data_IF_112455053012
#
_entry.id   IF_112455053012
#
_cell.length_a   1.000
_cell.length_b   1.000
_cell.length_c   1.000
_cell.angle_alpha   90.00
_cell.angle_beta   90.00
_cell.angle_gamma   90.00
#
_symmetry.space_group_name_H-M   'P 1'
#
loop_
_entity.id
_entity.type
_entity.pdbx_description
1 polymer ?
#
# COMPACT_ATOMS: atom_id res chain seq x y z
N UNK A 1 -17.75 5.23 -6.72
CA UNK A 1 -17.76 6.36 -5.76
C UNK A 1 -17.78 7.99 -6.12
N UNK A 2 -16.64 8.10 -6.61
CA UNK A 2 -16.31 9.33 -7.23
C UNK A 2 -17.33 9.91 -8.51
N UNK A 3 -17.54 10.99 -8.52
CA UNK A 3 -17.94 12.13 -9.42
C UNK A 3 -17.30 12.24 -10.87
N UNK A 4 -18.22 11.59 -12.19
CA UNK A 4 -17.69 12.36 -13.27
C UNK A 4 -18.28 14.06 -13.25
N UNK A 5 -18.02 14.38 -14.39
CA UNK A 5 -17.58 15.70 -15.07
C UNK A 5 -18.83 16.68 -14.54
N UNK A 6 -20.04 15.81 -14.97
CA UNK A 6 -21.54 16.79 -14.92
C UNK A 6 -22.21 16.02 -13.81
N UNK A 7 -21.60 14.95 -13.27
CA UNK A 7 -22.28 14.63 -11.62
C UNK A 7 -22.36 15.73 -10.51
N UNK A 8 -23.06 15.52 -9.17
CA UNK A 8 -23.06 16.30 -8.31
C UNK A 8 -22.45 16.26 -7.35
N UNK A 9 -21.38 16.76 -6.18
CA UNK A 9 -20.14 16.12 -5.34
C UNK A 9 -20.77 16.47 -3.59
N UNK A 10 -20.87 15.40 -3.03
CA UNK A 10 -20.54 13.92 -3.12
C UNK A 10 -21.98 13.55 -3.92
N UNK A 11 -21.67 12.30 -4.94
CA UNK A 11 -22.43 11.75 -5.44
C UNK A 11 -23.71 10.89 -4.09
N UNK A 12 -24.76 11.11 -4.83
CA UNK A 12 -25.88 10.09 -3.72
C UNK A 12 -25.50 9.20 -3.90
N UNK A 13 -25.68 8.53 -2.06
CA UNK A 13 -25.26 6.75 -2.25
C UNK A 13 -26.01 5.48 -3.19
N UNK A 14 -27.52 5.71 -3.33
CA UNK A 14 -28.36 5.52 -4.20
C UNK A 14 -27.58 5.15 -6.04
N UNK A 15 -26.81 6.19 -6.16
CA UNK A 15 -26.46 6.38 -7.21
C UNK A 15 -25.06 5.86 -7.34
N UNK A 16 -24.34 5.70 -6.44
CA UNK A 16 -23.14 4.97 -6.27
C UNK A 16 -23.25 3.53 -6.21
N UNK A 17 -24.48 2.77 -5.61
CA UNK A 17 -24.65 1.73 -5.55
C UNK A 17 -25.11 1.21 -6.63
N UNK A 18 -26.22 1.67 -7.68
CA UNK A 18 -26.59 1.38 -9.23
C UNK A 18 -25.49 1.46 -9.72
N UNK A 19 -24.43 2.03 -10.01
CA UNK A 19 -23.27 2.11 -10.74
C UNK A 19 -22.59 1.10 -10.40
N UNK A 20 -22.12 0.59 -8.99
CA UNK A 20 -21.50 -0.70 -8.74
C UNK A 20 -22.25 -1.65 -9.10
N UNK A 21 -23.64 -2.29 -8.82
CA UNK A 21 -24.68 -3.04 -9.81
C UNK A 21 -24.37 -3.08 -11.13
N UNK A 22 -24.47 -2.45 -11.76
CA UNK A 22 -24.16 -2.45 -13.32
C UNK A 22 -22.80 -2.91 -13.98
N UNK A 23 -21.55 -2.48 -12.94
CA UNK A 23 -20.24 -3.11 -12.58
C UNK A 23 -20.36 -4.40 -12.76
N UNK A 24 -21.33 -4.98 -11.27
CA UNK A 24 -21.21 -6.27 -11.45
C UNK A 24 -21.83 -7.17 -12.25
N UNK A 25 -22.95 -6.50 -12.94
CA UNK A 25 -23.68 -6.85 -14.11
C UNK A 25 -23.02 -7.37 -15.08
N UNK A 26 -22.03 -6.28 -15.56
CA UNK A 26 -20.66 -6.57 -17.13
C UNK A 26 -19.97 -7.74 -16.29
N UNK A 27 -19.64 -7.57 -15.32
CA UNK A 27 -18.39 -8.86 -14.74
C UNK A 27 -19.70 -10.54 -14.85
N UNK A 28 -20.68 -10.49 -14.57
CA UNK A 28 -21.24 -11.54 -13.86
C UNK A 28 -21.78 -12.24 -16.24
N UNK A 29 -21.76 -11.36 -16.45
CA UNK A 29 -22.48 -11.40 -17.86
C UNK A 29 -20.80 -11.98 -18.76
N UNK A 30 -20.26 -11.46 -18.39
CA UNK A 30 -18.66 -11.89 -19.32
C UNK A 30 -17.53 -13.42 -18.73
N UNK A 31 -18.13 -13.34 -17.40
CA UNK A 31 -17.52 -14.85 -16.84
C UNK A 31 -17.98 -16.15 -17.26
N UNK A 32 -17.48 -16.84 -17.15
CA UNK A 32 -17.84 -18.69 -17.63
C UNK A 32 -18.44 -19.30 -16.29
N UNK A 33 -19.06 -20.16 -15.93
CA UNK A 33 -19.38 -20.37 -15.00
C UNK A 33 -18.12 -20.98 -14.34
N UNK A 34 -17.76 -21.36 -15.13
CA UNK A 34 -16.28 -21.76 -13.93
C UNK A 34 -15.60 -20.49 -13.08
N UNK A 35 -15.69 -19.39 -13.92
CA UNK A 35 -14.87 -17.74 -13.35
C UNK A 35 -15.88 -17.43 -12.11
N UNK A 36 -17.46 -17.52 -12.71
CA UNK A 36 -18.25 -17.15 -11.43
C UNK A 36 -18.25 -17.71 -10.01
N UNK A 37 -17.73 -19.24 -10.01
CA UNK A 37 -17.53 -19.66 -8.98
C UNK A 37 -16.16 -19.07 -8.25
N UNK A 38 -15.18 -18.21 -8.66
CA UNK A 38 -14.49 -17.85 -8.45
C UNK A 38 -14.16 -16.29 -8.14
N UNK A 39 -15.32 -16.14 -8.86
CA UNK A 39 -15.96 -14.77 -8.48
C UNK A 39 -15.86 -14.13 -6.85
N UNK A 40 -15.13 -12.86 -6.62
CA UNK A 40 -15.85 -12.01 -5.12
C UNK A 40 -15.60 -10.87 -5.87
N UNK A 41 -16.25 -9.78 -4.30
CA UNK A 41 -17.09 -8.86 -4.46
C UNK A 41 -16.83 -7.83 -3.53
N UNK A 42 -15.77 -6.73 -3.59
CA UNK A 42 -15.50 -5.83 -2.43
C UNK A 42 -16.58 -4.69 -2.80
N UNK A 43 -17.50 -4.53 -2.33
CA UNK A 43 -18.13 -2.70 -2.33
C UNK A 43 -17.67 -1.95 -1.13
N UNK A 44 -18.08 -0.33 -1.21
CA UNK A 44 -17.78 0.71 -0.55
C UNK A 44 -16.33 1.44 -0.63
N UNK A 45 -16.16 1.90 -0.15
CA UNK A 45 -14.93 3.36 -0.67
C UNK A 45 -14.41 3.39 0.49
N UNK A 46 -13.35 4.04 0.98
CA UNK A 46 -12.94 4.63 1.90
C UNK A 46 -12.92 5.96 1.41
N UNK A 47 -13.68 7.24 1.82
CA UNK A 47 -13.21 8.70 1.92
C UNK A 47 -13.09 9.10 3.02
N UNK A 48 -12.19 10.32 2.92
CA UNK A 48 -11.63 10.67 1.75
C UNK A 48 -10.03 9.47 0.70
N UNK A 49 -10.35 9.80 -0.54
CA UNK A 49 -9.28 9.34 -1.42
C UNK A 49 -8.01 8.86 -0.13
N UNK A 50 -7.01 7.37 -0.10
CA UNK A 50 -6.03 7.56 0.69
C UNK A 50 -4.58 7.70 -0.19
N UNK A 51 -4.11 8.08 1.04
CA UNK A 51 -2.25 8.41 0.07
C UNK A 51 -3.04 9.82 -0.50
N UNK A 52 -3.86 10.18 -0.89
CA UNK A 52 -3.85 11.85 -1.51
C UNK A 52 -3.99 12.70 -0.97
N UNK A 53 -3.81 12.93 0.03
CA UNK A 53 -3.70 14.29 0.87
C UNK A 53 -2.63 15.00 0.64
N UNK A 54 -2.64 16.09 0.37
CA UNK A 54 -1.41 17.09 0.10
C UNK A 54 -0.90 18.30 1.64
N UNK A 55 -1.63 17.75 2.13
CA UNK A 55 -1.65 18.03 3.54
C UNK A 55 -1.32 17.35 4.71
N UNK A 56 -0.64 18.13 5.67
CA UNK A 56 -0.87 17.18 7.10
C UNK A 56 -2.04 16.56 7.70
N UNK A 57 -1.81 15.41 7.64
CA UNK A 57 -3.17 14.70 8.22
C UNK A 57 -3.18 14.17 9.77
N UNK A 58 -3.89 15.88 10.37
CA UNK A 58 -3.94 15.80 11.68
C UNK A 58 -5.02 14.78 12.83
N UNK A 59 -5.91 14.26 11.64
CA UNK A 59 -7.28 13.37 11.78
C UNK A 59 -7.57 12.73 11.03
N UNK A 60 -7.75 11.23 11.19
CA UNK A 60 -9.01 10.09 10.56
C UNK A 60 -10.16 10.15 10.70
N UNK A 61 -10.90 10.49 10.40
CA UNK A 61 -12.41 9.95 10.59
C UNK A 61 -12.37 8.19 10.88
N UNK A 62 -13.15 7.70 11.34
CA UNK A 62 -13.04 6.24 11.55
C UNK A 62 -14.71 6.37 10.61
N UNK A 63 -15.05 5.15 9.88
CA UNK A 63 -16.31 5.36 9.51
C UNK A 63 -17.41 5.07 10.47
N UNK A 64 -18.74 5.33 10.50
CA UNK A 64 -19.55 5.25 11.31
C UNK A 64 -20.56 4.11 10.43
N UNK A 65 -20.88 3.14 11.75
CA UNK A 65 -21.33 1.45 11.49
C UNK A 65 -23.14 1.98 10.89
N UNK A 66 -23.76 3.28 11.08
CA UNK A 66 -24.99 3.62 10.11
C UNK A 66 -24.29 3.72 8.74
N UNK A 67 -23.26 4.11 8.38
CA UNK A 67 -22.63 4.34 6.91
C UNK A 67 -22.38 3.34 6.15
N UNK A 68 -21.96 2.54 7.10
CA UNK A 68 -21.55 0.92 6.41
C UNK A 68 -22.58 0.13 6.50
N UNK A 69 -23.74 0.32 7.11
CA UNK A 69 -24.77 -0.16 6.84
C UNK A 69 -25.65 0.87 5.96
N UNK A 70 -26.02 1.29 5.79
CA UNK A 70 -26.21 2.65 4.87
C UNK A 70 -25.51 2.20 3.41
N UNK A 71 -24.69 1.93 3.21
CA UNK A 71 -23.95 1.18 2.02
C UNK A 71 -24.14 0.04 1.62
N UNK A 72 -24.36 -1.01 2.41
CA UNK A 72 -24.79 -2.53 2.11
C UNK A 72 -26.59 -2.44 1.51
N UNK A 73 -27.16 -1.74 2.62
CA UNK A 73 -28.73 -1.63 2.10
C UNK A 73 -28.63 -1.07 1.01
N UNK A 74 -28.20 -0.07 0.41
CA UNK A 74 -28.15 0.64 -1.63
C UNK A 74 -27.73 -0.21 -2.20
N UNK A 75 -26.49 -1.08 -2.10
CA UNK A 75 -26.34 -2.07 -3.14
C UNK A 75 -27.05 -3.51 -2.61
N UNK A 76 -27.49 -3.79 -1.76
CA UNK A 76 -28.25 -5.09 -1.88
C UNK A 76 -29.52 -4.93 -2.44
N UNK A 77 -30.08 -3.35 -2.75
CA UNK A 77 -31.56 -2.33 -3.15
C UNK A 77 -30.94 -3.08 -4.74
N UNK A 78 -29.57 -2.00 -4.67
CA UNK A 78 -29.55 -1.94 -6.84
C UNK A 78 -29.64 -3.17 -7.50
N UNK A 79 -28.20 -4.44 -6.66
CA UNK A 79 -28.49 -5.80 -7.03
C UNK A 79 -29.57 -6.38 -7.47
N UNK A 80 -30.51 -6.38 -6.32
CA UNK A 80 -31.58 -6.99 -6.87
C UNK A 80 -32.68 -6.51 -7.42
N UNK A 81 -32.55 -5.26 -7.68
CA UNK A 81 -33.45 -4.17 -8.76
C UNK A 81 -32.51 -4.86 -10.46
N UNK A 82 -31.46 -5.29 -10.65
CA UNK A 82 -30.73 -6.02 -12.03
C UNK A 82 -30.82 -7.36 -11.66
N UNK A 83 -31.68 -7.90 -10.68
CA UNK A 83 -31.77 -10.15 -10.80
C UNK A 83 -30.39 -10.54 -10.26
N UNK A 84 -29.28 -9.49 -9.50
CA UNK A 84 -28.03 -10.06 -9.36
C UNK A 84 -27.87 -11.02 -7.54
N UNK A 85 -29.13 -11.62 -7.44
CA UNK A 85 -29.03 -11.84 -6.07
C UNK A 85 -27.96 -13.02 -5.78
N UNK A 86 -27.24 -13.87 -6.85
CA UNK A 86 -26.72 -15.18 -6.57
C UNK A 86 -24.93 -14.10 -6.53
N UNK A 87 -24.48 -13.28 -7.07
CA UNK A 87 -23.64 -12.27 -7.14
C UNK A 87 -23.81 -11.35 -6.15
N UNK A 88 -24.84 -11.29 -5.60
CA UNK A 88 -24.60 -10.49 -4.33
C UNK A 88 -24.51 -11.27 -2.64
N UNK A 89 -24.52 -13.20 -3.05
CA UNK A 89 -23.95 -13.84 -2.32
C UNK A 89 -22.31 -13.78 -2.52
N UNK A 90 -21.86 -13.46 -3.24
CA UNK A 90 -20.14 -13.36 -3.43
C UNK A 90 -19.44 -12.00 -3.10
N UNK A 91 -20.46 -11.37 -2.63
CA UNK A 91 -19.98 -9.83 -1.90
C UNK A 91 -19.05 -10.20 -0.05
N UNK A 92 -18.55 -10.52 -0.35
CA UNK A 92 -17.39 -10.70 0.74
C UNK A 92 -16.88 -9.79 1.58
N UNK A 93 -17.06 -8.42 1.44
CA UNK A 93 -15.96 -7.46 2.22
C UNK A 93 -16.94 -5.99 1.64
N UNK A 94 -16.66 -5.27 2.65
CA UNK A 94 -16.94 -3.93 2.36
C UNK A 94 -15.57 -2.65 2.80
N UNK A 95 -15.42 -1.82 1.98
CA UNK A 95 -14.32 -1.21 2.77
C UNK A 95 -14.71 -0.04 3.52
N UNK A 96 -14.36 0.21 4.25
CA UNK A 96 -14.04 1.46 5.48
C UNK A 96 -12.75 1.59 5.92
N UNK A 97 -13.24 3.08 6.30
CA UNK A 97 -11.68 3.85 7.24
C UNK A 97 -11.93 3.27 8.41
N UNK A 98 -11.06 2.38 9.30
CA UNK A 98 -10.65 2.08 10.78
C UNK A 98 -9.96 3.06 11.36
N UNK A 99 -9.67 3.92 10.79
CA UNK A 99 -8.67 5.23 11.76
C UNK A 99 -7.00 5.02 11.38
N UNK A 100 -6.64 4.33 10.57
CA UNK A 100 -5.44 4.22 9.74
C UNK A 100 -5.17 5.17 8.22
N UNK A 101 -3.95 5.91 8.49
CA UNK A 101 -3.51 6.66 7.55
C UNK A 101 -2.32 6.87 7.79
N UNK A 102 -1.35 7.30 6.42
CA UNK A 102 -0.07 7.98 6.87
C UNK A 102 0.16 9.55 5.60
N UNK A 103 0.44 9.52 5.75
CA UNK A 103 0.81 11.10 4.72
C UNK A 103 2.85 11.09 4.70
N UNK A 104 3.48 12.39 4.33
CA UNK A 104 5.04 12.39 3.82
C UNK A 104 5.68 12.32 5.51
N UNK A 105 4.97 12.17 6.33
CA UNK A 105 5.79 12.40 7.63
C UNK A 105 5.25 11.74 9.13
N UNK A 106 3.90 11.49 8.64
CA UNK A 106 3.04 10.83 9.74
C UNK A 106 2.40 9.71 9.39
N UNK A 107 2.24 8.77 10.50
CA UNK A 107 1.40 7.43 10.90
C UNK A 107 0.40 7.69 11.87
N UNK A 108 -1.08 7.60 11.27
CA UNK A 108 -2.43 7.90 11.86
C UNK A 108 -2.14 5.92 12.30
N UNK A 109 -1.94 5.62 13.48
CA UNK A 109 -2.09 4.54 14.41
C UNK A 109 -3.41 3.70 14.43
N UNK A 110 -3.87 2.93 14.00
CA UNK A 110 -5.10 1.78 14.08
C UNK A 110 -4.91 2.16 15.98
N UNK A 111 -6.39 2.35 16.35
CA UNK A 111 -6.82 2.85 17.55
C UNK A 111 -8.08 1.50 17.99
N UNK A 112 -8.02 0.82 18.52
CA UNK A 112 -9.30 -0.54 18.64
C UNK A 112 -10.23 0.41 19.43
N UNK A 113 -10.58 0.74 20.05
CA UNK A 113 -11.54 1.45 20.74
C UNK A 113 -12.23 2.09 20.11
N UNK A 114 -12.05 2.97 19.15
CA UNK A 114 -12.36 4.12 18.15
C UNK A 114 -13.70 3.11 17.17
N UNK A 115 -12.59 1.87 17.00
CA UNK A 115 -13.50 1.31 15.50
C UNK A 115 -14.03 0.55 16.33
N UNK A 116 -14.95 0.19 17.41
CA UNK A 116 -15.39 -1.19 18.41
C UNK A 116 -16.78 -1.01 17.95
N UNK A 117 -17.26 0.18 17.40
CA UNK A 117 -18.70 0.06 16.92
C UNK A 117 -18.97 -0.95 15.40
N UNK A 118 -18.06 -0.28 14.42
CA UNK A 118 -17.55 -0.99 13.14
C UNK A 118 -17.86 -2.73 13.54
N UNK A 119 -16.66 -2.70 14.59
CA UNK A 119 -16.35 -4.47 14.64
C UNK A 119 -17.17 -4.76 15.40
N UNK A 120 -18.66 -4.09 15.83
CA UNK A 120 -19.45 -4.91 16.38
C UNK A 120 -20.60 -5.37 15.23
N UNK A 121 -20.87 -4.29 14.51
CA UNK A 121 -21.37 -4.24 13.66
C UNK A 121 -21.88 -5.13 12.10
N UNK A 122 -20.12 -5.57 12.22
CA UNK A 122 -20.05 -6.16 11.02
C UNK A 122 -20.37 -8.17 11.38
N UNK A 123 -19.99 -8.39 12.37
CA UNK A 123 -20.53 -9.66 12.80
C UNK A 123 -22.30 -9.65 12.50
N UNK A 124 -22.97 -8.36 12.04
CA UNK A 124 -24.31 -9.35 11.88
C UNK A 124 -24.38 -9.29 10.18
N UNK A 125 -23.11 -9.56 9.08
CA UNK A 125 -23.13 -9.86 8.35
C UNK A 125 -22.18 -10.89 7.99
N UNK A 126 -22.39 -11.83 6.82
CA UNK A 126 -21.65 -12.91 6.31
C UNK A 126 -19.99 -12.47 5.66
N UNK A 127 -20.18 -10.77 5.66
CA UNK A 127 -18.81 -9.99 5.23
C UNK A 127 -17.80 -10.06 6.33
N UNK A 128 -16.62 -9.46 5.56
CA UNK A 128 -15.38 -9.05 5.94
C UNK A 128 -15.31 -7.57 6.44
N UNK A 129 -14.33 -6.73 6.85
CA UNK A 129 -13.98 -5.44 6.37
C UNK A 129 -12.83 -5.35 5.28
N UNK A 130 -12.46 -4.77 4.15
CA UNK A 130 -11.57 -4.46 3.86
C UNK A 130 -10.98 -3.21 3.94
N UNK A 131 -9.42 -3.15 4.07
CA UNK A 131 -8.97 -1.41 4.60
C UNK A 131 -7.71 -1.50 4.32
N UNK A 132 -8.20 -0.32 3.42
CA UNK A 132 -6.97 0.22 2.61
C UNK A 132 -6.06 1.09 3.23
N UNK A 133 -4.76 1.79 2.89
CA UNK A 133 -3.66 2.50 3.84
C UNK A 133 -2.81 2.06 5.04
N UNK A 134 -3.12 0.68 4.87
CA UNK A 134 -2.83 0.01 6.29
C UNK A 134 -1.37 -0.28 6.78
N UNK A 135 -0.14 0.45 5.44
CA UNK A 135 1.19 0.53 5.61
C UNK A 135 2.10 0.90 6.81
N UNK A 136 2.85 0.67 6.81
CA UNK A 136 3.87 1.43 8.28
C UNK A 136 3.38 1.12 9.43
N UNK A 137 1.92 0.58 9.58
CA UNK A 137 1.61 0.15 11.22
C UNK A 137 2.11 -0.92 11.75
N UNK A 138 2.11 -0.97 13.04
CA UNK A 138 2.84 -1.90 14.11
C UNK A 138 1.97 -3.38 13.23
N UNK A 139 3.07 -4.51 13.85
CA UNK A 139 2.77 -5.86 14.04
C UNK A 139 1.18 -5.79 15.03
N UNK A 140 1.39 -5.59 15.77
CA UNK A 140 0.54 -5.56 17.08
C UNK A 140 -0.98 -5.08 16.38
N UNK A 141 -0.49 -3.76 15.62
CA UNK A 141 -1.72 -3.25 14.56
C UNK A 141 -2.22 -4.08 13.67
N UNK A 142 -1.53 -4.87 13.23
CA UNK A 142 -2.35 -5.69 11.44
C UNK A 142 -2.58 -6.77 12.71
N UNK A 143 -2.32 -7.51 13.52
CA UNK A 143 -3.46 -8.38 14.64
C UNK A 143 -4.14 -7.61 15.11
N UNK A 144 -4.35 -6.67 15.99
CA UNK A 144 -5.74 -6.12 16.22
C UNK A 144 -6.74 -5.49 15.18
N UNK A 145 -6.22 -5.12 13.89
CA UNK A 145 -7.18 -5.06 12.66
C UNK A 145 -7.89 -6.44 12.28
N UNK A 146 -7.16 -7.11 12.34
CA UNK A 146 -7.59 -8.56 12.07
C UNK A 146 -8.54 -9.20 13.39
N UNK A 147 -8.29 -9.09 14.08
CA UNK A 147 -9.27 -9.65 15.52
C UNK A 147 -10.47 -8.88 15.25
N UNK A 148 -10.34 -7.02 14.64
CA UNK A 148 -11.44 -6.34 14.72
C UNK A 148 -12.38 -6.46 13.26
N UNK A 149 -12.10 -7.38 12.92
CA UNK A 149 -12.29 -8.26 11.40
C UNK A 149 -12.51 -6.99 9.88
N UNK A 150 -11.23 -6.50 10.14
CA UNK A 150 -10.36 -5.77 9.39
C UNK A 150 -9.59 -7.37 8.54
N UNK A 151 -10.78 -8.21 8.03
CA UNK A 151 -9.49 -9.46 7.38
C UNK A 151 -8.41 -8.90 6.17
N UNK A 152 -9.05 -8.39 5.28
CA UNK A 152 -8.03 -8.10 4.12
C UNK A 152 -7.24 -6.65 4.24
N UNK A 153 -6.10 -6.59 4.30
CA UNK A 153 -5.22 -5.57 4.46
C UNK A 153 -4.35 -5.16 2.95
N UNK A 154 -4.72 -4.41 2.94
CA UNK A 154 -3.98 -3.46 1.78
C UNK A 154 -2.73 -3.10 2.06
N UNK A 155 -1.28 -3.44 1.23
CA UNK A 155 -0.10 -2.90 1.80
C UNK A 155 0.03 -2.65 0.09
N UNK A 156 0.35 -1.39 -0.28
CA UNK A 156 1.15 -1.05 -1.43
C UNK A 156 3.20 0.03 -1.10
N UNK A 157 2.86 1.44 -0.97
CA UNK A 157 3.47 2.50 -0.58
C UNK A 157 4.58 2.05 0.65
N UNK A 158 4.30 0.72 1.27
CA UNK A 158 5.69 0.12 2.32
C UNK A 158 6.43 -0.99 1.97
N UNK A 159 6.06 -1.50 0.79
CA UNK A 159 6.85 -2.40 -0.23
C UNK A 159 7.19 -1.76 -0.79
N UNK A 160 7.44 -0.83 -2.11
CA UNK A 160 8.49 0.14 -2.58
C UNK A 160 8.72 1.03 -1.96
N UNK A 161 8.75 1.34 -0.96
CA UNK A 161 9.27 2.15 0.21
C UNK A 161 10.49 1.10 0.89
N UNK A 162 10.17 0.35 0.96
CA UNK A 162 11.30 -0.71 1.64
C UNK A 162 12.22 -1.07 0.50
N UNK A 163 11.68 -1.51 -0.75
CA UNK A 163 12.39 -1.10 -2.03
C UNK A 163 14.04 -0.49 -2.33
N UNK A 164 12.56 1.03 -1.86
CA UNK A 164 13.75 1.81 -2.38
C UNK A 164 14.92 2.46 -1.48
N UNK A 165 14.58 2.11 0.20
CA UNK A 165 15.43 2.11 1.22
C UNK A 165 16.88 1.13 0.69
N UNK A 166 16.35 0.05 0.51
CA UNK A 166 17.17 -1.22 -0.05
C UNK A 166 18.34 -0.30 -1.20
N UNK A 167 17.98 -0.38 -1.97
CA UNK A 167 18.40 0.33 -3.55
C UNK A 167 19.39 1.54 -3.01
N UNK A 168 18.93 2.65 -1.69
CA UNK A 168 19.56 3.78 -1.03
C UNK A 168 21.25 3.05 -0.32
N UNK A 169 20.50 2.40 0.29
CA UNK A 169 21.68 1.66 0.63
C UNK A 169 22.34 0.70 0.08
N UNK A 170 22.36 0.40 -1.05
CA UNK A 170 23.15 -0.47 -1.69
C UNK A 170 23.70 0.51 -2.44
N UNK A 171 23.41 1.94 -2.67
CA UNK A 171 23.84 3.00 -3.39
C UNK A 171 25.01 3.73 -2.84
N UNK A 172 25.08 3.62 -1.69
CA UNK A 172 26.07 3.86 -0.84
C UNK A 172 27.28 2.71 -0.43
N UNK A 173 27.14 1.64 0.02
CA UNK A 173 27.71 0.92 -0.73
C UNK A 173 28.50 0.67 -1.48
N UNK A 174 28.51 1.24 -2.75
CA UNK A 174 28.98 0.96 -4.11
C UNK A 174 29.63 2.35 -4.10
N UNK A 175 29.33 3.63 -3.40
CA UNK A 175 29.81 4.83 -3.38
C UNK A 175 31.68 4.31 -2.54
N UNK A 176 31.82 3.19 -2.00
CA UNK A 176 32.48 3.47 -0.89
C UNK A 176 33.89 1.96 -1.63
N UNK A 177 32.84 0.91 -2.53
CA UNK A 177 33.65 -0.17 -3.18
C UNK A 177 34.08 -0.28 -4.51
N UNK A 178 33.09 0.70 -5.57
CA UNK A 178 33.09 0.76 -6.68
C UNK A 178 34.40 2.18 -7.12
N UNK A 179 35.10 1.69 -8.43
CA UNK A 179 36.00 3.25 -8.64
C UNK A 179 34.63 4.45 -9.17
N UNK A 180 35.38 5.58 -8.98
CA UNK A 180 33.87 6.91 -9.79
C UNK A 180 33.90 6.20 -10.60
N UNK A 181 34.28 6.32 -12.05
CA UNK A 181 34.34 5.96 -13.17
C UNK A 181 33.37 4.89 -13.34
N UNK A 182 33.34 3.97 -12.79
CA UNK A 182 32.37 2.19 -12.74
C UNK A 182 31.17 2.61 -12.28
N UNK A 183 30.91 3.30 -10.99
CA UNK A 183 29.56 3.90 -10.21
C UNK A 183 28.29 4.29 -11.32
N UNK A 184 27.33 3.49 -10.75
CA UNK A 184 25.87 3.61 -11.29
C UNK A 184 25.08 5.02 -11.08
N UNK A 185 25.69 5.64 -10.12
CA UNK A 185 25.32 7.27 -10.05
C UNK A 185 23.75 6.79 -9.71
N UNK A 186 23.16 5.88 -9.16
CA UNK A 186 21.51 5.60 -9.31
C UNK A 186 20.71 7.11 -8.42
N UNK A 187 21.26 7.44 -7.52
CA UNK A 187 20.06 8.44 -7.09
C UNK A 187 20.78 10.28 -7.26
N UNK A 188 22.07 9.97 -8.27
CA UNK A 188 21.79 10.91 -9.24
C UNK A 188 20.71 11.02 -10.34
N UNK A 189 20.77 10.15 -10.64
CA UNK A 189 19.94 9.62 -12.21
C UNK A 189 18.11 9.40 -11.42
N UNK A 190 18.06 9.43 -10.21
CA UNK A 190 16.77 9.15 -9.70
C UNK A 190 16.44 11.07 -9.52
N UNK A 191 17.09 11.64 -9.01
CA UNK A 191 16.88 12.99 -8.74
C UNK A 191 16.69 13.49 -10.09
N UNK A 192 17.71 13.43 -11.06
CA UNK A 192 17.48 14.54 -12.39
C UNK A 192 16.20 13.48 -12.65
N UNK A 193 16.15 12.70 -12.91
CA UNK A 193 14.50 12.20 -13.55
C UNK A 193 13.39 12.77 -12.65
N UNK A 194 13.47 12.73 -11.30
CA UNK A 194 12.39 12.92 -10.88
C UNK A 194 11.78 14.38 -10.93
N UNK A 195 12.81 15.36 -11.11
CA UNK A 195 13.29 16.86 -10.96
C UNK A 195 12.53 17.55 -12.28
N UNK A 196 12.92 16.53 -13.89
CA UNK A 196 12.70 17.01 -14.78
C UNK A 196 11.34 16.64 -15.30
N UNK A 197 10.95 15.20 -14.21
CA UNK A 197 9.63 14.84 -14.72
C UNK A 197 8.47 14.72 -13.43
N UNK A 198 8.18 15.94 -12.94
CA UNK A 198 7.65 16.09 -11.29
C UNK A 198 6.06 15.56 -11.60
N UNK A 199 5.30 15.33 -12.67
CA UNK A 199 4.22 14.94 -12.96
C UNK A 199 3.56 13.99 -11.35
N UNK A 200 3.93 13.16 -11.34
CA UNK A 200 3.74 12.28 -10.23
C UNK A 200 3.80 12.43 -8.76
N UNK A 201 4.83 13.76 -8.53
CA UNK A 201 5.08 13.75 -6.93
C UNK A 201 4.85 15.34 -6.69
N UNK A 202 4.49 16.55 -7.85
CA UNK A 202 4.20 17.87 -7.52
C UNK A 202 3.55 17.97 -6.92
N UNK A 203 2.00 17.72 -7.30
CA UNK A 203 1.00 17.69 -5.99
C UNK A 203 1.03 17.61 -4.67
N UNK A 204 2.16 16.31 -4.59
CA UNK A 204 1.82 15.98 -2.93
C UNK A 204 2.98 17.09 -2.34
N UNK A 205 4.57 16.87 -3.20
CA UNK A 205 5.29 17.09 -2.00
C UNK A 205 5.36 18.89 -1.83
N UNK A 206 6.25 19.33 -1.00
CA UNK A 206 6.28 20.26 -0.57
C UNK A 206 7.43 21.42 -1.88
N UNK A 207 7.21 22.83 -2.03
CA UNK A 207 7.66 23.64 -3.35
C UNK A 207 9.06 24.13 -2.66
N UNK A 208 9.26 24.12 -1.99
CA UNK A 208 10.67 24.52 -1.34
C UNK A 208 11.93 23.39 -1.84
N UNK A 209 12.85 23.83 -2.72
CA UNK A 209 13.54 22.96 -3.27
C UNK A 209 14.43 21.37 -1.70
N UNK A 210 14.33 22.44 -0.73
CA UNK A 210 15.51 21.23 0.41
C UNK A 210 13.95 21.03 0.71
N UNK A 211 13.30 21.09 1.06
CA UNK A 211 12.26 19.82 1.83
C UNK A 211 11.62 18.81 0.60
N UNK A 212 11.65 19.25 -0.78
CA UNK A 212 11.28 18.70 -1.74
C UNK A 212 12.21 17.40 -1.77
N UNK A 213 13.31 17.90 -1.56
CA UNK A 213 13.90 16.55 -2.14
C UNK A 213 14.24 15.92 -0.77
N UNK A 214 13.75 16.39 0.74
CA UNK A 214 13.55 15.22 1.21
C UNK A 214 12.25 14.82 1.04
N UNK A 215 11.17 15.62 0.68
CA UNK A 215 10.09 14.64 0.50
C UNK A 215 10.33 13.48 -0.81
N UNK A 216 11.13 13.53 -1.81
CA UNK A 216 11.43 12.75 -2.74
C UNK A 216 12.10 11.96 -2.65
N UNK A 217 13.11 11.64 -1.53
CA UNK A 217 13.98 10.18 -0.95
C UNK A 217 13.03 10.09 0.28
N UNK A 218 12.42 10.25 0.97
CA UNK A 218 12.17 9.71 2.30
C UNK A 218 10.17 10.38 2.15
N UNK A 219 9.50 10.69 1.73
CA UNK A 219 8.23 10.63 1.88
C UNK A 219 7.77 9.48 2.66
N UNK A 220 6.70 9.00 3.46
CA UNK A 220 6.39 7.87 3.28
C UNK A 220 5.15 7.63 2.24
N UNK A 221 4.59 8.71 1.50
CA UNK A 221 3.77 8.52 0.38
C UNK A 221 4.25 8.06 -0.89
N UNK A 222 5.50 7.81 -1.07
CA UNK A 222 6.67 7.03 -1.89
C UNK A 222 6.32 7.10 -3.29
N UNK A 223 6.10 8.63 -3.37
CA UNK A 223 5.79 8.83 -5.10
C UNK A 223 7.14 8.55 -6.33
N UNK A 224 8.46 8.05 -5.27
CA UNK A 224 9.55 7.36 -6.60
C UNK A 224 9.05 6.55 -6.86
N UNK A 225 8.30 5.54 -6.22
CA UNK A 225 7.44 4.08 -7.06
C UNK A 225 6.94 4.42 -8.55
N UNK A 226 6.26 5.17 -8.83
CA UNK A 226 5.77 5.65 -10.47
C UNK A 226 7.75 5.61 -11.32
N UNK A 227 8.32 6.25 -11.02
CA UNK A 227 9.47 6.11 -11.83
C UNK A 227 10.89 4.69 -11.56
N UNK A 228 10.34 3.85 -11.20
CA UNK A 228 11.20 2.34 -11.19
C UNK A 228 10.85 2.14 -12.41
N UNK A 229 9.92 2.13 -13.66
CA UNK A 229 10.19 2.00 -15.00
C UNK A 229 10.97 2.89 -15.68
N UNK A 230 11.01 3.94 -15.54
CA UNK A 230 11.57 4.86 -16.16
C UNK A 230 13.09 4.19 -16.31
N UNK A 231 13.28 4.29 -18.08
CA UNK A 231 14.90 3.42 -18.58
C UNK A 231 15.88 3.96 -18.14
N UNK A 232 15.81 5.48 -17.64
CA UNK A 232 17.43 5.68 -17.02
C UNK A 232 17.45 5.19 -15.70
N UNK A 233 16.03 5.20 -14.80
CA UNK A 233 16.35 4.49 -13.51
C UNK A 233 16.87 3.37 -13.68
N UNK A 234 15.91 2.43 -14.69
CA UNK A 234 16.07 1.11 -14.74
C UNK A 234 17.28 0.90 -14.72
N UNK A 235 17.93 1.07 -15.93
CA UNK A 235 19.56 0.96 -16.21
C UNK A 235 20.46 1.32 -15.22
N UNK A 236 20.38 2.23 -14.67
CA UNK A 236 21.48 2.59 -13.46
C UNK A 236 21.38 1.78 -12.35
N UNK A 237 19.73 1.27 -12.11
CA UNK A 237 19.61 -0.11 -11.07
C UNK A 237 20.41 -1.23 -11.23
N UNK A 238 20.27 -1.35 -12.40
CA UNK A 238 20.60 -2.70 -13.16
C UNK A 238 22.29 -2.63 -12.97
N UNK A 239 22.55 -1.81 -13.42
CA UNK A 239 24.55 -1.04 -13.50
C UNK A 239 24.52 -1.50 -12.36
N UNK A 240 23.87 -1.09 -10.83
CA UNK A 240 24.14 -0.83 -9.33
C UNK A 240 24.16 -2.17 -9.01
N UNK A 241 23.39 -3.43 -9.34
CA UNK A 241 23.32 -4.66 -9.00
C UNK A 241 24.56 -5.34 -9.80
N UNK A 242 24.80 -5.25 -11.03
CA UNK A 242 25.60 -5.54 -11.37
C UNK A 242 27.00 -5.04 -10.81
N UNK A 243 27.08 -4.14 -10.34
CA UNK A 243 28.61 -3.46 -9.94
C UNK A 243 28.95 -4.55 -8.35
N UNK A 244 28.13 -4.36 -7.88
CA UNK A 244 27.91 -5.46 -6.06
C UNK A 244 27.74 -6.89 -6.36
N UNK A 245 27.51 -7.31 -7.67
CA UNK A 245 27.74 -8.51 -7.64
C UNK A 245 29.05 -9.26 -8.27
N UNK A 246 29.92 -7.99 -8.46
CA UNK A 246 31.50 -8.43 -8.70
C UNK A 246 32.31 -8.29 -7.89
N UNK A 247 31.95 -7.81 -6.53
CA UNK A 247 32.80 -7.63 -5.12
C UNK A 247 32.14 -8.20 -4.18
N UNK A 248 33.13 -8.43 -3.12
CA UNK A 248 32.57 -8.94 -2.04
C UNK A 248 31.99 -7.96 -1.01
N UNK A 249 30.44 -8.24 -1.01
CA UNK A 249 30.26 -6.62 0.31
C UNK A 249 30.44 -7.64 1.79
N UNK A 250 31.20 -6.22 2.24
CA UNK A 250 31.87 -6.62 3.83
C UNK A 250 30.91 -6.46 4.82
N UNK A 251 30.65 -7.12 5.51
CA UNK A 251 29.68 -7.23 7.00
C UNK A 251 29.54 -5.85 7.36
N UNK A 252 30.67 -5.00 7.50
CA UNK A 252 30.99 -3.74 8.26
C UNK A 252 29.69 -2.78 7.29
N UNK A 253 29.95 -3.34 6.51
CA UNK A 253 28.63 -2.14 5.30
C UNK A 253 27.42 -2.74 5.41
N UNK A 254 27.28 -3.94 5.41
CA UNK A 254 26.07 -4.38 5.62
C UNK A 254 25.52 -4.09 6.74
N UNK A 255 25.89 -3.91 8.06
CA UNK A 255 25.83 -3.60 9.28
C UNK A 255 25.46 -2.40 9.70
N UNK A 256 25.95 -1.42 9.02
CA UNK A 256 26.01 0.38 8.90
C UNK A 256 24.58 0.67 7.81
N UNK A 257 24.37 -0.17 6.84
CA UNK A 257 23.28 0.57 5.91
C UNK A 257 22.17 -0.38 5.91
N UNK A 258 22.18 -1.42 6.10
CA UNK A 258 21.24 -2.70 6.98
C UNK A 258 21.38 -3.75 7.28
N UNK A 259 20.96 -2.65 9.12
CA UNK A 259 21.48 -3.57 10.52
C UNK A 259 20.76 -4.96 10.42
N UNK A 260 19.25 -5.08 10.20
CA UNK A 260 18.19 -5.86 9.66
C UNK A 260 18.82 -7.32 9.36
N UNK A 261 19.30 -6.94 7.97
CA UNK A 261 19.95 -7.70 7.19
C UNK A 261 21.40 -8.89 7.78
N UNK A 262 21.88 -7.85 8.06
CA UNK A 262 23.15 -8.21 8.95
C UNK A 262 22.95 -9.13 9.76
N UNK A 263 22.27 -8.79 10.85
CA UNK A 263 21.73 -9.72 12.12
C UNK A 263 21.07 -11.41 11.12
N UNK A 264 20.18 -11.08 10.03
CA UNK A 264 19.97 -12.83 9.45
C UNK A 264 21.14 -13.21 9.04
N UNK A 265 22.37 -11.88 8.26
CA UNK A 265 23.26 -13.08 7.79
C UNK A 265 24.07 -14.01 8.96
N UNK A 266 24.47 -12.83 9.97
CA UNK A 266 25.04 -13.71 11.44
C UNK A 266 24.78 -15.05 11.91
N UNK A 267 23.06 -15.09 11.49
CA UNK A 267 22.24 -16.28 11.83
C UNK A 267 22.37 -17.24 10.63
N UNK A 268 22.75 -17.22 9.31
CA UNK A 268 23.32 -17.96 8.22
C UNK A 268 22.23 -18.22 7.85
N UNK A 269 20.44 -17.19 8.17
CA UNK A 269 19.64 -17.55 7.47
C UNK A 269 18.92 -16.66 6.15
N UNK A 270 20.09 -15.36 5.69
CA UNK A 270 20.55 -14.74 4.48
C UNK A 270 21.59 -14.99 3.59
N UNK A 271 22.06 -14.77 2.69
CA UNK A 271 23.30 -14.90 1.54
C UNK A 271 23.01 -13.41 1.27
N UNK A 272 24.52 -12.93 1.61
CA UNK A 272 24.97 -11.16 1.08
C UNK A 272 24.79 -10.89 -0.46
N UNK A 273 23.89 -11.09 -1.04
CA UNK A 273 23.50 -10.59 -2.59
C UNK A 273 22.75 -9.45 -3.03
N UNK A 274 23.17 -8.76 -3.33
CA UNK A 274 22.49 -7.26 -3.34
C UNK A 274 20.78 -7.67 -3.72
N UNK A 275 20.96 -8.72 -4.43
CA UNK A 275 19.11 -9.16 -5.13
C UNK A 275 18.50 -10.09 -3.66
N UNK A 276 19.06 -10.51 -2.93
CA UNK A 276 18.61 -10.71 -1.60
C UNK A 276 18.24 -10.09 -0.64
N UNK A 277 19.47 -8.74 -0.60
CA UNK A 277 18.92 -7.88 0.33
C UNK A 277 17.97 -7.13 0.62
N UNK A 278 17.47 -6.93 -0.44
CA UNK A 278 16.24 -6.15 -1.59
C UNK A 278 15.13 -7.02 -0.86
N UNK A 279 15.06 -8.22 -1.47
CA UNK A 279 14.19 -9.08 -1.47
C UNK A 279 13.95 -9.12 0.19
N UNK A 280 14.85 -9.74 0.75
CA UNK A 280 14.83 -9.69 2.45
C UNK A 280 14.08 -8.42 2.97
N UNK A 281 14.28 -6.97 3.05
CA UNK A 281 13.73 -5.73 2.75
C UNK A 281 12.54 -5.53 2.57
N UNK A 282 12.20 -6.10 1.90
CA UNK A 282 10.57 -6.32 1.01
C UNK A 282 10.15 -7.13 2.23
N UNK A 283 10.65 -8.37 2.34
CA UNK A 283 9.98 -9.29 3.39
C UNK A 283 9.63 -8.50 4.59
N UNK A 284 10.66 -8.13 5.09
CA UNK A 284 10.26 -7.62 6.56
C UNK A 284 8.75 -6.65 6.71
N UNK A 285 8.36 -5.83 5.89
CA UNK A 285 7.07 -5.51 5.51
C UNK A 285 6.04 -6.93 5.47
N UNK A 286 6.61 -7.79 4.84
CA UNK A 286 5.36 -9.00 4.44
C UNK A 286 5.27 -9.70 5.70
N UNK A 287 6.66 -10.08 6.28
CA UNK A 287 6.42 -10.49 7.99
C UNK A 287 5.75 -9.93 9.07
N UNK A 288 5.30 -8.67 8.76
CA UNK A 288 4.78 -8.05 9.75
C UNK A 288 3.05 -7.88 10.03
N UNK A 289 3.02 -7.56 8.51
CA UNK A 289 1.11 -8.54 7.76
C UNK A 289 0.76 -9.83 7.83
N UNK A 290 2.08 -11.01 7.24
CA UNK A 290 2.05 -12.13 7.98
C UNK A 290 1.29 -12.10 9.69
N UNK A 291 2.59 -11.74 10.46
CA UNK A 291 2.21 -11.76 11.97
C UNK A 291 0.32 -11.35 12.52
N UNK A 292 0.19 -10.41 11.90
CA UNK A 292 -0.98 -10.15 11.60
C UNK A 292 -2.12 -11.09 11.06
N UNK A 293 -1.97 -11.41 10.56
CA UNK A 293 -3.00 -12.81 9.59
C UNK A 293 -2.97 -13.98 10.10
N UNK A 294 -1.38 -14.25 10.77
CA UNK A 294 -1.46 -15.82 10.63
C UNK A 294 -2.52 -16.38 12.56
N UNK A 295 -3.01 -16.82 12.35
CA UNK A 295 -3.66 -17.33 14.29
C UNK A 295 -2.37 -16.92 14.61
N UNK A 296 -2.94 -16.79 15.89
CA UNK A 296 -1.96 -17.78 17.23
C UNK A 296 -2.75 -19.23 17.34
N UNK A 297 -1.52 -19.93 17.43
CA UNK A 297 -2.02 -21.45 16.93
C UNK A 297 -1.83 -21.58 18.87
N UNK A 298 -3.20 -21.82 19.29
CA UNK A 298 -3.56 -22.28 20.77
C UNK A 298 -2.86 -23.63 20.58
#
# INVERSE_FOLDING_TARGET
>A
SMSCADDPTPLDPMVVAKRAALLCQAAETTATDEQKRHLTYVIGTEVPVPGGEASAINAVHVTREQDAARTLQTHQAAFRALGLDEALNRVIAIVVQPGVEFDHTQIIHYQPQAAQALSAWIKETPMVYEAHSTDYQTRQAYRALVRDHYAILKVGPALTFALREAIFALAQMENELISPEQRSRVLEVIDEVMLNEPGYWKKYYRPTWSQAMVDIHFSLSDRIRYYWPHPRIRQSVEKLIANLNNVTLPLGLISQFMPVQFERLSEGVLTPTPHNLIIDKIQDVLRAYRFGCTPDVA
#
